data_IF_636211357851
#
_entry.id   IF_636211357851
#
_cell.length_a   1.000
_cell.length_b   1.000
_cell.length_c   1.000
_cell.angle_alpha   90.00
_cell.angle_beta   90.00
_cell.angle_gamma   90.00
#
_symmetry.space_group_name_H-M   'P 1'
#
loop_
_entity.id
_entity.type
_entity.pdbx_description
1 polymer ?
#
# COMPACT_ATOMS: atom_id res chain seq x y z
N UNK A 1 26.94 -76.81 20.09
CA UNK A 1 27.77 -77.47 21.58
C UNK A 1 26.67 -76.56 22.56
N UNK A 2 26.09 -77.51 23.61
CA UNK A 2 25.49 -77.17 24.53
C UNK A 2 26.19 -76.32 25.70
N UNK A 3 25.63 -75.39 25.97
CA UNK A 3 25.85 -75.03 27.49
C UNK A 3 25.01 -74.23 28.54
N UNK A 4 24.83 -75.06 29.82
CA UNK A 4 23.53 -74.65 30.60
C UNK A 4 24.25 -74.26 31.91
N UNK A 5 23.25 -73.65 32.10
CA UNK A 5 23.48 -73.16 34.20
C UNK A 5 24.09 -71.82 34.00
N UNK A 6 23.97 -70.91 35.32
CA UNK A 6 22.55 -70.64 36.46
C UNK A 6 23.03 -69.75 37.37
N UNK A 7 21.81 -69.14 37.63
CA UNK A 7 21.81 -68.97 39.14
C UNK A 7 20.42 -67.62 39.74
N UNK A 8 19.85 -67.80 40.39
CA UNK A 8 18.83 -67.15 40.99
C UNK A 8 19.44 -66.15 41.57
N UNK A 9 18.71 -65.02 42.26
CA UNK A 9 18.04 -64.04 43.27
C UNK A 9 16.84 -63.60 43.80
N UNK A 10 16.17 -63.86 44.70
CA UNK A 10 14.83 -63.29 44.68
C UNK A 10 14.50 -61.71 44.96
N UNK A 11 13.68 -60.97 45.39
CA UNK A 11 12.43 -60.81 45.67
C UNK A 11 11.82 -59.48 45.63
N UNK A 12 10.48 -59.35 45.39
CA UNK A 12 9.85 -58.66 46.38
C UNK A 12 8.24 -58.13 45.38
N UNK A 13 7.50 -58.83 45.01
CA UNK A 13 5.87 -58.11 45.62
C UNK A 13 6.29 -56.36 45.34
N UNK A 14 4.77 -56.08 44.79
CA UNK A 14 3.57 -55.84 45.49
C UNK A 14 2.12 -56.20 43.98
N UNK A 15 1.13 -56.17 44.35
CA UNK A 15 -0.02 -56.68 43.26
C UNK A 15 -0.68 -55.65 42.90
N UNK A 16 -1.38 -55.92 41.72
CA UNK A 16 -2.29 -55.74 40.91
C UNK A 16 -4.10 -55.58 41.61
N UNK A 17 -4.29 -54.58 42.32
CA UNK A 17 -6.19 -54.34 42.32
C UNK A 17 -6.78 -54.60 41.28
N UNK A 18 -8.17 -55.33 41.34
CA UNK A 18 -8.77 -55.54 40.37
C UNK A 18 -10.04 -54.86 39.95
N UNK A 19 -10.16 -54.43 38.43
CA UNK A 19 -12.01 -54.15 37.77
C UNK A 19 -12.87 -54.46 38.69
N UNK A 20 -13.70 -53.55 38.67
CA UNK A 20 -14.81 -53.36 38.79
C UNK A 20 -16.40 -52.49 37.89
N UNK A 21 -17.17 -52.78 37.46
CA UNK A 21 -17.69 -52.24 36.51
C UNK A 21 -18.82 -50.51 36.69
N UNK A 22 -19.06 -49.97 35.75
CA UNK A 22 -19.94 -48.86 35.97
C UNK A 22 -20.58 -48.27 34.70
N UNK A 23 -21.41 -48.99 34.03
CA UNK A 23 -21.98 -47.81 32.78
C UNK A 23 -22.88 -46.53 33.28
N UNK A 24 -22.37 -45.33 33.23
CA UNK A 24 -23.27 -44.49 33.55
C UNK A 24 -22.86 -43.38 32.12
N UNK A 25 -24.20 -43.31 31.29
CA UNK A 25 -24.18 -42.57 30.12
C UNK A 25 -23.98 -41.12 30.21
N UNK A 26 -22.73 -40.98 29.69
CA UNK A 26 -22.55 -39.26 29.89
C UNK A 26 -22.94 -38.22 29.14
N UNK A 27 -24.11 -37.82 28.77
CA UNK A 27 -24.25 -36.79 28.32
C UNK A 27 -23.42 -35.95 27.78
N UNK A 28 -22.77 -35.90 26.29
CA UNK A 28 -21.69 -34.82 25.56
C UNK A 28 -22.23 -33.46 25.68
N UNK A 29 -22.46 -32.61 26.93
CA UNK A 29 -22.33 -31.52 26.45
C UNK A 29 -21.35 -31.00 25.55
N UNK A 30 -21.49 -30.69 24.47
CA UNK A 30 -20.50 -30.11 23.87
C UNK A 30 -20.51 -28.73 23.98
N UNK A 31 -19.62 -28.03 24.97
CA UNK A 31 -19.34 -26.76 25.30
C UNK A 31 -18.76 -26.15 23.73
N UNK A 32 -19.74 -25.70 22.73
CA UNK A 32 -18.88 -25.05 21.88
C UNK A 32 -18.07 -23.74 22.13
N UNK A 33 -16.73 -23.92 22.44
CA UNK A 33 -16.06 -22.98 22.81
C UNK A 33 -16.11 -22.07 21.20
N UNK A 34 -16.97 -21.06 21.19
CA UNK A 34 -17.07 -20.24 20.06
C UNK A 34 -15.84 -19.56 19.76
N UNK A 35 -14.99 -20.14 19.05
CA UNK A 35 -13.96 -19.17 17.97
C UNK A 35 -14.81 -18.01 17.74
N UNK A 36 -15.26 -17.16 18.30
CA UNK A 36 -15.24 -15.81 17.60
C UNK A 36 -13.71 -15.37 16.70
N UNK A 37 -14.09 -15.45 15.65
CA UNK A 37 -13.05 -15.39 14.96
C UNK A 37 -13.68 -13.73 15.00
N UNK A 38 -12.79 -12.41 15.62
CA UNK A 38 -12.64 -10.92 15.39
C UNK A 38 -12.72 -10.86 13.90
N UNK A 39 -14.00 -10.39 13.53
CA UNK A 39 -14.40 -10.09 11.79
C UNK A 39 -13.92 -8.71 12.25
N UNK A 40 -12.82 -8.37 12.99
CA UNK A 40 -12.13 -6.97 12.65
C UNK A 40 -11.05 -6.47 12.38
N UNK A 41 -10.57 -7.57 11.60
CA UNK A 41 -9.35 -7.16 10.84
C UNK A 41 -9.37 -6.71 9.25
N UNK A 42 -10.80 -5.92 8.72
CA UNK A 42 -11.12 -5.57 7.74
C UNK A 42 -11.42 -4.04 7.83
N UNK A 43 -11.55 -3.32 8.62
CA UNK A 43 -12.32 -2.00 8.94
C UNK A 43 -10.77 -1.05 8.53
N UNK A 44 -11.41 -0.14 7.14
CA UNK A 44 -10.33 0.73 7.28
C UNK A 44 -9.23 0.24 6.56
N UNK A 45 -9.57 -1.02 5.78
CA UNK A 45 -8.85 -1.36 4.78
C UNK A 45 -8.57 -0.75 2.97
N UNK A 46 -9.41 -0.49 2.96
CA UNK A 46 -9.97 0.41 1.72
C UNK A 46 -10.46 1.38 1.11
N UNK A 47 -10.52 2.55 0.97
CA UNK A 47 -11.60 3.69 -0.09
C UNK A 47 -12.75 2.85 0.36
N UNK A 48 -13.83 3.57 0.32
CA UNK A 48 -15.60 2.83 0.62
C UNK A 48 -16.00 2.90 -1.10
N UNK A 49 -15.34 3.96 -1.77
CA UNK A 49 -15.48 3.78 -3.12
C UNK A 49 -14.35 4.16 -4.16
N UNK A 50 -14.04 3.57 -5.39
CA UNK A 50 -13.23 4.40 -6.24
C UNK A 50 -13.36 5.82 -6.40
N UNK A 51 -12.25 6.39 -6.38
CA UNK A 51 -12.08 8.12 -6.68
C UNK A 51 -11.85 8.82 -7.96
N UNK A 52 -12.95 8.27 -8.55
CA UNK A 52 -12.77 9.21 -10.18
C UNK A 52 -11.73 9.59 -10.64
N UNK A 53 -11.60 10.03 -11.56
CA UNK A 53 -10.17 11.23 -12.07
C UNK A 53 -10.61 12.48 -11.92
N UNK A 54 -10.37 13.65 -12.51
CA UNK A 54 -10.69 15.07 -11.91
C UNK A 54 -12.51 15.32 -12.21
N UNK A 55 -12.99 15.14 -11.63
CA UNK A 55 -14.45 15.26 -11.47
C UNK A 55 -14.76 16.82 -10.93
N UNK A 56 -14.84 17.78 -11.69
CA UNK A 56 -15.39 18.75 -11.32
C UNK A 56 -14.76 19.98 -10.10
N UNK A 57 -15.66 20.40 -8.79
CA UNK A 57 -15.16 21.00 -8.01
C UNK A 57 -14.40 20.46 -6.90
N UNK A 58 -14.11 19.08 -7.00
CA UNK A 58 -13.73 18.41 -5.69
C UNK A 58 -12.40 19.12 -5.02
N UNK A 59 -11.99 19.55 -4.60
CA UNK A 59 -10.42 20.38 -3.91
C UNK A 59 -9.52 19.41 -4.07
N UNK A 60 -8.56 20.32 -4.93
CA UNK A 60 -7.06 19.35 -4.98
C UNK A 60 -5.82 20.22 -5.91
N UNK A 61 -4.58 19.78 -4.96
CA UNK A 61 -3.53 20.11 -5.68
C UNK A 61 -2.91 18.90 -6.64
N UNK A 62 -2.28 18.74 -7.68
CA UNK A 62 -1.13 18.19 -8.43
C UNK A 62 -0.02 17.71 -8.38
N UNK A 63 0.88 17.46 -8.19
CA UNK A 63 2.46 17.31 -9.21
C UNK A 63 2.44 16.19 -9.95
N UNK A 64 3.30 17.01 -11.48
CA UNK A 64 3.11 15.87 -12.17
C UNK A 64 4.73 15.35 -13.02
N UNK A 65 5.10 14.89 -12.84
CA UNK A 65 6.86 13.98 -12.54
C UNK A 65 6.93 13.22 -13.49
N UNK A 66 8.30 13.65 -14.35
CA UNK A 66 8.71 12.85 -15.31
C UNK A 66 9.12 11.46 -14.08
N UNK A 67 9.78 10.87 -14.96
CA UNK A 67 10.96 9.15 -14.24
C UNK A 67 11.78 10.08 -14.00
N UNK A 68 12.06 9.49 -12.81
CA UNK A 68 13.65 10.01 -12.05
C UNK A 68 14.58 8.76 -12.43
N UNK A 69 13.93 7.04 -12.38
CA UNK A 69 15.40 6.01 -12.54
C UNK A 69 14.35 5.33 -12.17
N UNK A 70 15.22 3.80 -12.59
CA UNK A 70 14.96 2.62 -12.10
C UNK A 70 15.69 2.39 -11.25
N UNK A 71 15.25 0.97 -10.65
CA UNK A 71 16.03 0.51 -9.14
C UNK A 71 15.45 -0.23 -8.52
N UNK A 72 16.27 -1.50 -7.95
CA UNK A 72 15.82 -2.82 -6.91
C UNK A 72 15.81 -2.32 -5.68
N UNK A 73 15.74 -1.17 -5.58
CA UNK A 73 15.51 -0.32 -4.09
C UNK A 73 14.12 0.01 -3.82
N UNK A 74 14.06 -0.16 -1.91
CA UNK A 74 12.47 0.10 -1.37
C UNK A 74 13.49 0.53 -0.22
N UNK A 75 13.06 1.61 -0.22
CA UNK A 75 13.89 2.43 1.40
C UNK A 75 12.58 2.30 2.20
N UNK A 76 11.35 2.08 2.29
CA UNK A 76 10.40 1.59 2.86
C UNK A 76 10.37 0.70 3.55
N UNK A 77 10.04 -0.43 2.72
CA UNK A 77 10.02 -2.12 3.00
C UNK A 77 11.62 -2.18 3.03
N UNK A 78 12.58 -2.43 2.53
CA UNK A 78 13.93 -3.14 2.36
C UNK A 78 14.82 -1.34 2.80
N UNK A 79 14.98 -0.92 4.08
CA UNK A 79 15.41 0.37 4.17
C UNK A 79 17.22 0.10 4.28
N UNK A 80 18.23 0.47 3.52
CA UNK A 80 19.53 0.32 3.81
C UNK A 80 19.79 -1.16 3.14
N UNK A 81 19.01 -1.70 2.46
CA UNK A 81 19.28 -2.70 1.60
C UNK A 81 19.05 -2.63 -0.37
N UNK A 82 20.32 -1.88 -0.72
CA UNK A 82 19.98 -1.87 -2.09
C UNK A 82 19.78 -2.96 -2.89
N UNK A 83 19.12 -3.25 -3.53
CA UNK A 83 18.75 -4.43 -4.45
C UNK A 83 18.04 -5.43 -3.82
N UNK A 84 17.54 -5.37 -2.67
CA UNK A 84 16.65 -6.36 -1.76
C UNK A 84 15.23 -6.55 -2.54
N UNK A 85 14.79 -5.18 -2.99
CA UNK A 85 13.19 -5.72 -3.68
C UNK A 85 13.09 -5.81 -5.14
N UNK A 86 11.80 -6.21 -5.91
CA UNK A 86 11.52 -6.49 -6.86
C UNK A 86 12.13 -4.55 -8.25
N UNK A 87 12.41 -4.30 -9.22
CA UNK A 87 12.92 -3.64 -9.94
C UNK A 87 11.18 -2.17 -9.83
N UNK A 88 11.46 -1.09 -9.25
CA UNK A 88 10.96 0.08 -9.35
C UNK A 88 10.70 0.94 -10.38
N UNK A 89 10.12 1.97 -10.32
CA UNK A 89 10.16 2.99 -11.44
C UNK A 89 9.64 4.38 -10.26
N UNK A 90 10.97 5.29 -10.62
CA UNK A 90 10.80 6.40 -9.50
C UNK A 90 10.47 7.52 -10.26
N UNK A 91 10.21 8.19 -9.27
CA UNK A 91 9.61 10.05 -10.14
C UNK A 91 9.75 10.58 -9.03
N UNK A 92 9.82 12.07 -9.43
CA UNK A 92 10.30 13.13 -8.29
C UNK A 92 11.51 13.06 -7.71
N UNK A 93 11.33 12.62 -6.61
CA UNK A 93 12.97 13.19 -5.98
C UNK A 93 14.03 12.20 -6.69
N UNK A 94 15.25 13.03 -6.73
CA UNK A 94 16.15 12.20 -8.26
C UNK A 94 17.63 11.61 -7.05
N UNK A 95 17.22 11.49 -6.10
CA UNK A 95 18.24 11.56 -4.86
C UNK A 95 18.42 9.85 -3.95
N UNK A 96 16.43 9.61 -4.69
CA UNK A 96 15.85 8.43 -3.75
C UNK A 96 16.88 7.17 -3.84
N UNK A 97 17.58 6.54 -2.79
CA UNK A 97 18.40 5.14 -3.11
C UNK A 97 17.64 4.35 -1.43
N UNK A 98 17.66 2.88 -1.68
CA UNK A 98 17.83 2.42 -0.54
C UNK A 98 18.11 2.77 0.99
N UNK A 99 19.63 3.70 1.10
CA UNK A 99 20.03 3.82 2.36
C UNK A 99 20.09 5.74 2.47
N UNK A 100 19.43 6.63 1.44
CA UNK A 100 19.25 7.56 2.02
C UNK A 100 18.87 8.13 2.89
N UNK A 101 18.72 9.07 3.13
CA UNK A 101 18.26 10.26 4.31
C UNK A 101 17.20 11.12 3.91
N UNK A 102 16.51 11.20 5.16
CA UNK A 102 15.57 12.65 4.71
C UNK A 102 15.93 14.16 4.54
N UNK A 103 16.85 14.51 5.07
CA UNK A 103 17.53 15.88 4.97
C UNK A 103 18.68 15.69 3.13
N UNK A 104 18.60 14.78 2.85
CA UNK A 104 19.30 14.42 1.40
C UNK A 104 18.09 14.18 0.80
N UNK A 105 16.72 14.09 0.63
CA UNK A 105 15.92 13.79 0.26
C UNK A 105 15.18 15.21 -0.81
N UNK A 106 15.33 16.36 0.95
CA UNK A 106 14.90 17.38 0.71
C UNK A 106 15.32 18.07 0.43
N UNK A 107 17.32 17.99 0.36
CA UNK A 107 17.93 18.72 -0.62
C UNK A 107 18.20 18.46 -2.28
N UNK A 108 17.56 17.65 -2.65
CA UNK A 108 17.92 16.97 -3.89
C UNK A 108 17.23 17.45 -4.77
N UNK A 109 17.51 17.40 -6.26
CA UNK A 109 16.49 17.70 -7.33
C UNK A 109 15.11 16.89 -7.66
N UNK A 110 14.36 17.11 -7.84
CA UNK A 110 12.94 16.59 -7.91
C UNK A 110 12.35 16.72 -9.87
N UNK A 111 12.33 15.78 -10.38
CA UNK A 111 11.70 15.79 -11.48
C UNK A 111 10.25 16.38 -12.06
N UNK A 112 9.35 17.24 -11.02
CA UNK A 112 8.34 17.03 -10.39
C UNK A 112 7.95 18.60 -11.56
N UNK A 113 7.16 18.97 -11.63
CA UNK A 113 7.03 20.55 -12.38
C UNK A 113 6.31 21.13 -11.05
N UNK A 114 5.98 20.66 -9.92
CA UNK A 114 6.25 21.77 -8.66
C UNK A 114 7.56 21.05 -8.29
N UNK A 115 8.15 22.45 -8.44
CA UNK A 115 9.98 22.27 -8.07
C UNK A 115 10.15 22.34 -6.38
N UNK A 116 9.06 22.74 -5.53
CA UNK A 116 9.29 22.30 -4.15
C UNK A 116 9.14 21.20 -3.39
N UNK A 117 8.32 20.25 -4.59
CA UNK A 117 7.77 18.65 -4.17
C UNK A 117 9.17 17.91 -4.62
N UNK A 118 10.04 17.94 -3.91
CA UNK A 118 11.13 16.63 -3.65
C UNK A 118 10.60 15.28 -2.87
N UNK A 119 9.43 15.52 -3.16
CA UNK A 119 8.87 13.59 -2.07
C UNK A 119 9.52 12.91 -3.42
N UNK A 120 9.32 11.53 -3.23
CA UNK A 120 9.64 10.54 -3.94
C UNK A 120 8.42 9.41 -3.98
N UNK A 121 8.12 8.93 -5.34
CA UNK A 121 6.86 8.00 -5.78
C UNK A 121 7.66 6.95 -6.45
N UNK A 122 7.19 5.74 -6.26
CA UNK A 122 7.03 4.70 -7.00
C UNK A 122 6.02 3.23 -7.29
N UNK A 123 6.56 2.90 -8.31
CA UNK A 123 5.53 1.55 -8.44
C UNK A 123 6.94 0.26 -8.90
N UNK A 124 5.89 -0.44 -9.11
CA UNK A 124 6.43 -1.98 -9.51
C UNK A 124 6.11 -1.62 -11.31
N UNK A 125 7.47 -1.56 -12.08
CA UNK A 125 7.47 -1.73 -13.29
C UNK A 125 6.68 -3.06 -14.32
N UNK A 126 6.31 -1.97 -15.31
CA UNK A 126 4.98 -3.07 -16.11
C UNK A 126 6.42 -3.89 -16.89
N UNK A 127 5.95 -4.84 -17.06
CA UNK A 127 6.78 -5.67 -18.36
C UNK A 127 4.97 -6.76 -19.24
N UNK A 128 6.15 -6.46 -20.35
CA UNK A 128 5.27 -7.20 -21.57
C UNK A 128 5.78 -8.59 -21.44
N UNK A 129 4.69 -9.42 -21.89
CA UNK A 129 5.00 -11.01 -22.10
C UNK A 129 6.32 -12.18 -22.09
N UNK A 130 7.05 -10.70 -22.95
CA UNK A 130 8.34 -11.39 -23.14
C UNK A 130 9.17 -11.13 -21.56
N UNK A 131 9.14 -10.45 -20.84
CA UNK A 131 9.09 -9.90 -19.47
C UNK A 131 10.37 -8.56 -19.77
N UNK A 132 9.90 -7.89 -20.72
CA UNK A 132 10.56 -6.42 -21.47
C UNK A 132 10.04 -5.33 -20.55
N UNK A 133 10.88 -4.64 -19.91
CA UNK A 133 9.71 -3.35 -19.43
C UNK A 133 9.41 -2.56 -20.46
N UNK A 134 8.07 -1.90 -19.91
CA UNK A 134 7.30 -0.84 -20.44
C UNK A 134 7.63 0.08 -20.03
N UNK A 135 8.64 1.20 -20.49
CA UNK A 135 8.72 2.74 -19.72
C UNK A 135 7.41 3.27 -19.81
N UNK A 136 6.93 4.42 -18.21
CA UNK A 136 6.07 4.71 -18.09
C UNK A 136 6.32 6.16 -19.08
N UNK A 137 4.94 6.63 -19.25
CA UNK A 137 5.31 8.23 -20.29
C UNK A 137 5.68 9.25 -18.69
N UNK A 138 5.35 9.39 -17.72
CA UNK A 138 5.55 9.84 -16.39
C UNK A 138 4.64 9.37 -15.33
N UNK A 139 4.12 10.31 -14.48
CA UNK A 139 3.68 10.09 -13.19
C UNK A 139 2.72 11.64 -12.62
N UNK A 140 1.32 11.17 -12.52
CA UNK A 140 0.71 12.87 -11.64
C UNK A 140 0.47 12.03 -10.23
N UNK A 141 0.60 13.09 -8.99
CA UNK A 141 0.40 12.73 -7.92
C UNK A 141 -0.68 13.91 -7.52
N UNK A 142 -2.00 12.93 -7.48
CA UNK A 142 -3.20 14.03 -6.98
C UNK A 142 -3.64 14.01 -5.21
N UNK A 143 -3.46 14.90 -4.82
CA UNK A 143 -3.76 15.20 -3.23
C UNK A 143 -5.21 16.12 -3.54
N UNK A 144 -5.95 15.30 -2.70
CA UNK A 144 -7.42 15.41 -2.18
C UNK A 144 -7.75 14.98 -1.34
N UNK A 145 -9.40 15.61 -0.23
CA UNK A 145 -9.75 14.67 0.29
C UNK A 145 -10.01 13.21 0.11
N UNK A 146 -10.34 12.27 0.95
CA UNK A 146 -11.00 11.26 0.91
C UNK A 146 -12.68 11.47 0.97
N UNK A 147 -13.14 10.05 0.03
CA UNK A 147 -14.46 9.97 -0.25
C UNK A 147 -15.32 10.69 1.16
N UNK A 148 -15.84 12.08 0.94
CA UNK A 148 -16.99 12.45 2.16
C UNK A 148 -15.85 12.72 3.52
N UNK A 149 -14.89 12.89 3.32
CA UNK A 149 -13.85 13.77 4.35
C UNK A 149 -14.05 15.21 3.93
N UNK A 150 -14.10 15.68 5.03
CA UNK A 150 -14.25 17.24 5.16
C UNK A 150 -12.89 17.83 5.14
N UNK A 151 -13.24 18.51 3.59
CA UNK A 151 -11.99 19.28 3.29
C UNK A 151 -11.32 20.38 3.92
N UNK A 152 -11.66 20.48 5.13
CA UNK A 152 -11.43 21.92 5.69
C UNK A 152 -10.38 21.61 7.02
N UNK A 153 -10.90 20.22 7.51
CA UNK A 153 -10.30 19.36 8.73
C UNK A 153 -8.53 18.90 7.89
N UNK A 154 -8.80 18.50 7.18
CA UNK A 154 -7.26 18.20 6.50
C UNK A 154 -5.97 18.62 6.96
N UNK A 155 -5.21 17.58 7.21
CA UNK A 155 -3.42 18.09 8.37
C UNK A 155 -2.80 18.22 7.31
N UNK A 156 -1.59 18.65 6.79
CA UNK A 156 -0.33 18.32 5.77
C UNK A 156 0.26 17.31 6.28
N UNK A 157 0.65 16.32 5.15
CA UNK A 157 2.07 15.26 5.51
C UNK A 157 2.77 16.09 6.51
N UNK A 158 3.04 14.99 8.06
CA UNK A 158 4.26 15.65 8.57
C UNK A 158 5.93 15.19 7.45
N UNK A 159 6.73 15.80 7.52
CA UNK A 159 7.80 15.29 7.36
C UNK A 159 8.27 14.07 7.69
N UNK A 160 8.91 13.56 6.28
CA UNK A 160 9.15 11.88 6.71
C UNK A 160 8.32 10.85 6.42
N UNK A 161 6.76 11.76 6.38
CA UNK A 161 5.57 10.30 5.96
C UNK A 161 6.18 9.76 4.92
N UNK A 162 5.79 8.22 5.43
CA UNK A 162 6.17 7.16 4.36
C UNK A 162 5.12 6.37 4.46
N UNK A 163 4.31 6.22 2.62
CA UNK A 163 3.14 5.58 2.92
C UNK A 163 3.56 4.01 1.43
N UNK A 164 2.77 2.86 1.96
CA UNK A 164 2.36 2.00 1.08
C UNK A 164 1.68 1.97 0.92
N UNK A 165 0.93 1.77 -0.51
CA UNK A 165 -0.73 1.74 -0.71
C UNK A 165 -1.03 0.56 -1.72
N UNK A 166 -1.58 -0.91 -1.94
CA UNK A 166 -2.50 -2.00 -2.70
C UNK A 166 -1.19 -3.22 -1.88
N UNK A 167 -0.95 -4.22 -2.70
CA UNK A 167 -0.36 -5.44 -2.05
C UNK A 167 0.63 -5.81 -3.12
N UNK A 168 1.78 -5.85 -2.84
CA UNK A 168 3.48 -6.09 -3.61
C UNK A 168 2.91 -8.15 -3.87
N UNK A 169 2.20 -8.40 -2.56
CA UNK A 169 2.32 -10.22 -2.60
C UNK A 169 0.74 -10.52 -2.73
N UNK A 170 -0.09 -9.61 -3.43
CA UNK A 170 -1.67 -9.93 -3.84
C UNK A 170 -1.70 -11.60 -4.33
N UNK A 171 -2.80 -12.61 -4.01
CA UNK A 171 -2.90 -13.54 -4.93
C UNK A 171 -4.41 -13.61 -5.48
N UNK A 172 -4.68 -12.33 -5.41
CA UNK A 172 -5.92 -12.11 -6.78
C UNK A 172 -6.20 -10.58 -6.69
N UNK A 173 -6.97 -10.20 -7.31
CA UNK A 173 -7.93 -9.18 -7.51
C UNK A 173 -8.21 -8.33 -6.10
N UNK A 174 -7.36 -6.69 -6.04
CA UNK A 174 -7.49 -5.92 -5.15
C UNK A 174 -8.55 -5.52 -5.34
N UNK A 175 -9.12 -4.07 -4.53
CA UNK A 175 -10.15 -3.46 -4.64
C UNK A 175 -9.80 -2.45 -5.57
N UNK A 176 -10.70 -1.90 -6.14
CA UNK A 176 -10.87 -1.68 -7.29
C UNK A 176 -10.19 0.64 -6.58
N UNK A 177 -10.66 0.36 -5.68
CA UNK A 177 -10.49 1.84 -4.63
C UNK A 177 -9.18 1.70 -4.32
N UNK A 178 -8.29 1.01 -4.31
CA UNK A 178 -7.16 0.68 -4.33
C UNK A 178 -6.05 1.12 -5.06
N UNK A 179 -6.12 -0.35 -5.63
CA UNK A 179 -5.54 -0.32 -7.62
C UNK A 179 -6.39 -0.20 -8.45
N UNK A 180 -6.29 0.42 -9.57
CA UNK A 180 -7.05 0.19 -10.54
C UNK A 180 -6.40 0.76 -11.62
N UNK A 181 -6.78 0.38 -13.02
CA UNK A 181 -6.06 -0.02 -14.55
C UNK A 181 -7.49 1.08 -15.08
N UNK A 182 -6.75 1.86 -15.85
CA UNK A 182 -7.65 2.83 -16.64
C UNK A 182 -7.17 3.41 -18.24
N UNK A 183 -8.12 3.28 -19.16
CA UNK A 183 -7.51 3.82 -20.20
C UNK A 183 -7.24 5.39 -20.55
N UNK A 184 -6.39 6.37 -20.57
CA UNK A 184 -6.06 7.80 -20.71
C UNK A 184 -6.45 8.22 -19.52
N UNK A 185 -7.24 9.60 -19.47
CA UNK A 185 -8.34 10.09 -18.25
C UNK A 185 -9.56 9.52 -17.66
N UNK A 186 -9.72 8.28 -18.52
CA UNK A 186 -11.19 7.89 -18.54
C UNK A 186 -11.38 7.58 -16.60
N UNK A 187 -12.55 7.96 -16.25
CA UNK A 187 -13.22 7.38 -14.63
C UNK A 187 -13.60 5.87 -14.97
N UNK A 188 -13.83 4.99 -15.95
CA UNK A 188 -13.53 3.55 -15.95
C UNK A 188 -12.58 3.04 -15.09
N UNK A 189 -12.96 2.02 -14.54
CA UNK A 189 -11.84 1.38 -13.53
C UNK A 189 -12.08 0.33 -13.78
N UNK A 190 -10.69 -0.63 -14.04
CA UNK A 190 -10.32 -2.12 -14.49
C UNK A 190 -9.59 -2.86 -13.15
N UNK A 191 -9.89 -4.23 -12.49
CA UNK A 191 -8.92 -4.68 -11.96
C UNK A 191 -7.42 -5.15 -12.24
N UNK A 192 -7.76 -5.34 -13.79
CA UNK A 192 -6.77 -5.48 -14.41
C UNK A 192 -6.31 -4.74 -15.84
N UNK A 193 -5.61 -4.31 -16.83
CA UNK A 193 -5.42 -3.38 -18.03
C UNK A 193 -6.40 -3.97 -18.81
N UNK A 194 -7.16 -3.30 -19.64
CA UNK A 194 -7.94 -3.33 -20.69
C UNK A 194 -8.12 -2.79 -21.96
N UNK A 195 -7.77 -3.14 -23.30
CA UNK A 195 -7.84 -2.71 -24.61
C UNK A 195 -8.08 -1.22 -24.38
N UNK A 196 -6.97 -0.10 -24.52
CA UNK A 196 -7.62 1.38 -24.74
C UNK A 196 -7.92 1.88 -25.76
N UNK A 197 -8.89 2.44 -25.92
CA UNK A 197 -9.57 2.96 -27.48
C UNK A 197 -8.70 4.25 -27.75
N UNK A 198 -8.19 3.56 -29.24
CA UNK A 198 -8.25 4.96 -30.08
C UNK A 198 -6.46 5.45 -29.97
N UNK A 199 -5.68 3.86 -29.23
CA UNK A 199 -4.50 4.19 -28.85
C UNK A 199 -4.38 4.81 -27.43
N UNK A 200 -4.69 5.05 -26.54
CA UNK A 200 -4.58 5.89 -25.16
C UNK A 200 -3.73 5.12 -24.39
N UNK A 201 -3.26 6.39 -23.80
CA UNK A 201 -2.21 5.65 -22.95
C UNK A 201 -2.98 4.13 -22.08
N UNK A 202 -2.14 3.58 -21.37
CA UNK A 202 -2.99 2.50 -20.14
C UNK A 202 -2.10 3.67 -19.00
N UNK A 203 -2.90 3.62 -18.06
CA UNK A 203 -2.85 3.99 -16.78
C UNK A 203 -2.97 3.40 -15.45
N UNK A 204 -2.02 2.62 -14.80
CA UNK A 204 -2.44 2.85 -13.15
C UNK A 204 -2.07 3.61 -12.23
N UNK A 205 -3.53 3.57 -11.36
CA UNK A 205 -4.19 4.21 -9.94
C UNK A 205 -3.58 3.60 -9.01
N UNK A 206 -3.04 3.93 -7.73
CA UNK A 206 -2.80 3.56 -6.79
C UNK A 206 -3.39 4.96 -5.76
N UNK A 207 -4.46 4.36 -4.77
CA UNK A 207 -4.63 4.98 -3.87
C UNK A 207 -4.52 4.87 -2.43
N UNK A 208 -3.70 5.79 -2.10
CA UNK A 208 -2.87 5.79 -0.53
C UNK A 208 -4.10 6.03 0.68
N UNK A 209 -3.90 5.90 1.95
CA UNK A 209 -4.69 6.02 3.07
C UNK A 209 -4.35 7.34 3.18
N UNK A 210 -5.77 7.82 4.11
CA UNK A 210 -6.05 9.34 4.25
C UNK A 210 -6.04 9.63 6.01
N UNK A 211 -6.06 8.58 7.08
CA UNK A 211 -5.81 8.91 8.24
C UNK A 211 -4.29 8.20 8.44
N UNK A 212 -4.21 9.83 9.29
CA UNK A 212 -2.83 8.74 10.70
C UNK A 212 -2.79 9.25 11.82
N UNK A 213 -1.91 8.12 12.30
CA UNK A 213 -2.58 8.01 13.81
C UNK A 213 -1.93 9.23 14.39
N UNK A 214 -1.33 10.32 14.12
CA UNK A 214 -0.60 11.76 14.25
C UNK A 214 0.41 11.24 14.88
N UNK A 215 1.16 10.72 15.53
CA UNK A 215 2.44 10.08 16.14
C UNK A 215 3.55 10.04 15.20
N UNK A 216 3.22 8.53 14.16
CA UNK A 216 4.67 8.09 13.63
C UNK A 216 4.55 8.60 12.30
N UNK A 217 5.94 8.51 12.03
CA UNK A 217 5.69 8.98 10.25
C UNK A 217 6.20 7.56 9.45
N UNK A 218 6.20 6.74 9.78
CA UNK A 218 6.99 5.07 9.22
C UNK A 218 6.58 4.05 10.51
N UNK A 219 6.51 2.71 9.77
CA UNK A 219 6.50 1.72 10.37
C UNK A 219 6.77 0.51 9.32
N UNK A 220 8.23 -0.31 10.08
CA UNK A 220 8.49 -1.34 9.24
C UNK A 220 7.51 -2.30 9.43
N UNK A 221 6.52 -2.60 10.14
CA UNK A 221 5.42 -3.69 9.96
C UNK A 221 4.25 -3.29 9.60
N UNK A 222 3.55 -4.52 8.49
CA UNK A 222 2.39 -4.47 7.71
C UNK A 222 1.21 -4.78 9.03
N UNK A 223 1.79 -5.20 9.74
CA UNK A 223 0.43 -5.47 10.85
C UNK A 223 0.29 -4.31 11.70
N UNK A 224 0.98 -3.15 11.88
CA UNK A 224 1.42 -1.91 12.77
C UNK A 224 1.24 -0.59 12.26
N UNK A 225 -0.02 -0.36 11.09
CA UNK A 225 -0.12 0.41 10.49
C UNK A 225 0.03 2.14 10.64
N UNK A 226 0.67 2.93 10.58
CA UNK A 226 0.50 4.49 11.04
C UNK A 226 -0.24 5.11 10.49
N UNK A 227 -1.17 4.26 9.16
CA UNK A 227 -2.47 4.70 8.22
C UNK A 227 -3.05 4.07 7.43
N UNK A 228 -4.39 4.26 7.64
CA UNK A 228 -5.67 3.83 7.15
C UNK A 228 -5.98 4.61 6.47
N UNK A 229 -7.44 3.90 5.60
CA UNK A 229 -8.26 4.53 4.81
C UNK A 229 -9.75 5.05 5.69
N UNK A 230 -10.15 6.34 5.24
CA UNK A 230 -11.05 6.42 5.81
C UNK A 230 -12.27 5.61 5.63
N UNK A 231 -13.40 5.84 6.42
CA UNK A 231 -14.96 5.07 6.43
C UNK A 231 -16.21 6.10 6.60
N UNK A 232 -16.94 6.40 5.49
CA UNK A 232 -18.18 6.96 5.42
C UNK A 232 -17.76 8.44 6.09
N UNK A 233 -16.59 9.13 5.25
CA UNK A 233 -15.54 10.47 5.20
C UNK A 233 -15.24 10.28 6.57
N UNK A 234 -14.66 9.77 7.77
CA UNK A 234 -14.52 9.86 9.03
C UNK A 234 -13.07 9.06 8.80
N UNK A 235 -12.39 9.09 10.15
CA UNK A 235 -10.99 8.56 10.58
C UNK A 235 -11.44 7.59 12.13
N UNK A 236 -11.07 6.44 12.04
CA UNK A 236 -10.94 5.76 12.75
C UNK A 236 -10.53 6.37 14.09
N UNK A 237 -10.66 6.26 15.38
CA UNK A 237 -10.23 6.45 16.65
C UNK A 237 -8.59 6.40 16.82
N UNK A 238 -8.02 5.01 16.49
CA UNK A 238 -6.78 4.78 15.92
C UNK A 238 -6.36 5.51 15.18
N UNK A 239 -6.72 6.10 14.34
CA UNK A 239 -6.12 7.11 13.13
C UNK A 239 -6.54 8.73 12.89
N UNK A 240 -6.84 9.65 14.23
CA UNK A 240 -8.14 10.62 14.18
C UNK A 240 -7.44 11.60 13.44
N UNK A 241 -6.22 11.50 12.43
CA UNK A 241 -6.07 12.96 12.12
C UNK A 241 -6.22 12.40 10.34
N UNK A 242 -7.11 13.38 9.49
CA UNK A 242 -7.47 13.14 8.19
C UNK A 242 -6.53 14.24 7.85
N UNK A 243 -5.99 13.58 6.51
CA UNK A 243 -4.83 13.88 5.68
C UNK A 243 -4.93 13.84 4.68
N UNK A 244 -4.74 14.84 2.98
CA UNK A 244 -4.95 14.64 1.74
C UNK A 244 -4.59 13.37 0.94
N UNK A 245 -5.62 12.77 0.80
CA UNK A 245 -5.52 11.57 0.00
C UNK A 245 -5.29 11.61 -1.50
N UNK A 246 -3.55 10.74 -1.31
CA UNK A 246 -2.88 10.88 -2.82
C UNK A 246 -3.48 9.85 -3.25
N UNK A 247 -3.78 9.91 -4.66
CA UNK A 247 -3.62 8.87 -5.63
C UNK A 247 -2.49 9.25 -6.49
N UNK A 248 -1.69 8.30 -6.85
CA UNK A 248 -0.67 8.10 -7.97
C UNK A 248 -1.26 7.26 -9.19
N UNK A 249 -1.34 7.98 -10.35
CA UNK A 249 -1.50 8.35 -11.52
C UNK A 249 -0.04 7.59 -12.17
N UNK A 250 -0.02 6.07 -12.55
CA UNK A 250 1.37 6.25 -13.68
C UNK A 250 0.78 5.85 -14.82
N UNK A 251 1.10 6.79 -16.05
CA UNK A 251 0.69 6.79 -17.36
C UNK A 251 1.68 5.71 -18.32
N UNK A 252 1.30 4.93 -19.17
CA UNK A 252 1.75 4.20 -20.21
C UNK A 252 1.77 4.55 -21.68
N UNK A 253 3.02 4.09 -22.26
CA UNK A 253 2.33 3.95 -23.89
C UNK A 253 1.36 2.99 -24.09
N UNK A 254 0.80 3.25 -25.18
CA UNK A 254 -0.28 2.30 -25.41
C UNK A 254 0.36 1.01 -25.97
N UNK A 255 -0.42 0.19 -25.57
CA UNK A 255 0.35 -1.22 -25.14
C UNK A 255 -0.88 -2.25 -24.97
N UNK A 256 -0.72 -3.41 -25.39
CA UNK A 256 -1.85 -4.71 -26.09
C UNK A 256 -1.41 -5.50 -24.32
N UNK A 257 -2.61 -5.40 -23.81
CA UNK A 257 -3.15 -5.95 -22.25
C UNK A 257 -2.48 -7.23 -21.97
N UNK A 258 -2.42 -8.26 -23.36
CA UNK A 258 -2.92 -9.31 -23.27
C UNK A 258 -1.19 -10.05 -22.28
N UNK A 259 -1.09 -10.47 -21.43
CA UNK A 259 0.37 -11.16 -20.73
C UNK A 259 0.94 -10.45 -20.01
N UNK A 260 0.71 -9.40 -19.71
CA UNK A 260 0.93 -8.09 -18.74
C UNK A 260 1.32 -8.86 -17.83
N UNK A 261 2.36 -8.03 -17.25
CA UNK A 261 2.50 -8.24 -15.80
C UNK A 261 3.70 -7.10 -14.92
N UNK A 262 3.72 -7.26 -13.54
CA UNK A 262 4.42 -6.08 -13.00
C UNK A 262 5.93 -6.90 -12.82
N UNK A 263 6.94 -6.20 -12.47
CA UNK A 263 8.57 -7.16 -11.43
C UNK A 263 7.72 -7.65 -10.43
N UNK A 264 6.69 -7.21 -9.70
CA UNK A 264 6.54 -7.68 -8.29
C UNK A 264 5.49 -9.29 -8.60
N UNK A 265 5.46 -9.25 -9.92
CA UNK A 265 4.66 -10.55 -10.06
C UNK A 265 3.35 -10.29 -11.52
N UNK A 266 2.53 -11.08 -10.55
CA UNK A 266 0.74 -11.05 -12.06
C UNK A 266 1.01 -9.55 -11.61
N UNK A 267 -0.42 -9.40 -12.73
CA UNK A 267 -0.63 -7.75 -12.82
C UNK A 267 -1.23 -7.04 -11.82
N UNK A 268 -2.17 -8.19 -10.75
CA UNK A 268 -2.68 -7.64 -9.66
C UNK A 268 -1.81 -7.84 -8.48
N UNK A 269 -0.34 -7.60 -8.61
CA UNK A 269 0.36 -7.13 -7.91
C UNK A 269 0.75 -6.03 -7.32
N UNK A 270 -0.48 -4.67 -7.82
CA UNK A 270 -0.09 -3.76 -8.11
C UNK A 270 0.06 -2.84 -6.81
N UNK A 271 1.29 -1.82 -6.24
CA UNK A 271 1.26 -1.15 -5.55
C UNK A 271 1.84 0.39 -5.76
N UNK A 272 1.97 0.74 -4.75
CA UNK A 272 3.01 2.05 -5.06
C UNK A 272 3.18 2.59 -3.46
N UNK A 273 4.37 3.37 -3.46
CA UNK A 273 5.21 3.92 -2.00
C UNK A 273 5.26 5.92 -2.61
N UNK A 274 5.30 5.89 -1.28
CA UNK A 274 5.30 7.36 -1.05
C UNK A 274 6.21 7.97 0.25
N UNK A 275 7.36 8.60 0.13
CA UNK A 275 7.89 9.38 0.94
C UNK A 275 7.99 10.68 0.85
N UNK A 276 6.91 11.43 1.54
CA UNK A 276 7.33 12.82 1.79
C UNK A 276 8.50 13.48 2.37
N UNK A 277 9.14 14.20 1.03
CA UNK A 277 10.20 15.00 1.63
C UNK A 277 9.52 16.15 0.69
N UNK A 278 8.66 16.69 0.49
CA UNK A 278 8.12 18.14 0.16
C UNK A 278 8.80 19.21 1.20
N UNK A 279 9.22 20.44 0.30
CA UNK A 279 9.37 21.22 1.16
C UNK A 279 7.91 21.54 1.87
N UNK A 280 7.87 21.41 2.99
CA UNK A 280 6.74 21.80 4.29
C UNK A 280 6.30 23.05 4.01
N UNK A 281 6.85 24.40 3.97
CA UNK A 281 5.70 25.51 3.88
C UNK A 281 5.08 25.23 2.35
N UNK A 282 5.93 25.70 1.50
CA UNK A 282 4.95 24.51 0.86
C UNK A 282 3.40 23.78 0.47
N UNK A 283 4.00 22.83 0.97
CA UNK A 283 2.70 21.49 1.37
C UNK A 283 1.68 21.90 2.34
N UNK A 284 2.69 22.65 3.26
CA UNK A 284 1.00 23.34 4.25
C UNK A 284 0.43 24.61 3.14
N UNK A 285 1.06 25.15 2.25
CA UNK A 285 0.50 26.34 1.73
C UNK A 285 -0.53 25.81 0.47
N UNK A 286 -0.15 24.37 -0.19
CA UNK A 286 -1.17 23.96 -1.36
C UNK A 286 -2.16 23.19 0.02
N UNK A 287 -1.99 22.80 0.87
CA UNK A 287 -3.54 21.84 1.42
C UNK A 287 -4.57 23.22 2.35
N UNK A 288 -3.47 24.70 2.56
CA UNK A 288 -4.27 25.77 3.10
C UNK A 288 -4.99 26.41 1.78
N UNK A 289 -4.33 26.59 0.43
CA UNK A 289 -4.90 27.18 -0.60
C UNK A 289 -5.42 26.99 -1.18
N UNK A 290 -5.57 25.57 -1.51
CA UNK A 290 -6.18 24.72 -2.32
C UNK A 290 -7.40 23.80 -1.72
N UNK A 291 -6.75 23.04 -1.01
CA UNK A 291 -7.72 22.00 -0.10
C UNK A 291 -8.94 23.02 0.49
N UNK A 292 -8.51 23.78 1.62
CA UNK A 292 -9.34 24.27 2.82
C UNK A 292 -10.57 25.28 1.79
N UNK A 293 -9.89 25.72 0.92
CA UNK A 293 -10.78 26.77 0.06
C UNK A 293 -11.63 25.94 -1.51
N UNK A 294 -11.85 24.65 -0.91
CA UNK A 294 -12.43 24.04 -2.05
C UNK A 294 -12.11 24.28 -3.92
N UNK A 295 -10.41 24.36 -3.59
CA UNK A 295 -10.31 24.69 -4.92
C UNK A 295 -9.28 23.76 -5.43
N UNK A 296 -9.41 23.93 -6.84
CA UNK A 296 -8.48 23.02 -7.89
C UNK A 296 -7.55 23.67 -8.22
N UNK A 297 -6.16 24.04 -7.71
CA UNK A 297 -4.72 24.03 -8.01
C UNK A 297 -4.07 23.01 -8.89
N UNK A 298 -3.61 24.02 -10.18
CA UNK A 298 -2.40 23.52 -10.53
C UNK A 298 -1.07 23.74 -10.71
N UNK A 299 -0.09 23.43 -11.41
CA UNK A 299 1.11 24.23 -11.48
C UNK A 299 1.05 25.89 -11.63
N UNK A 300 0.17 26.63 -12.08
CA UNK A 300 -0.30 27.51 -12.66
C UNK A 300 -0.62 28.52 -10.99
N UNK A 301 -0.75 28.51 -10.36
CA UNK A 301 -1.77 29.21 -8.86
C UNK A 301 0.28 29.84 -8.36
N UNK A 302 0.75 30.64 -9.35
CA UNK A 302 1.58 32.22 -8.54
C UNK A 302 0.88 33.06 -8.17
#
# INVERSE_FOLDING_TARGET
MTDQMARSSRSSRWPLAAAMAGVLALSAALSSCGVVGTADAVANAAPDAPINGPQGRVPQFIASCAVSHFAFDDPIVHPGHAGASHQHVFFGNEAVTASVGYDELLGAPTTCDQRLDTASYWTPVLLDPRGQRIDPTGAVAYYRPGAGVDHTTLVPYPPDLKMVAGDAEADGEQPLSVVAWSCGVSAVRSVVPTECPGRSTLRLLVTFPDCWDGERTWTASPDDRHVVYSSAGECPDSHPVPIPQLQLAVDHPPVDPDGLSLSSGAITTGHGDFWNAWDQDKLVNEVQNCLHRGITCNVSAN
#
